data_IF_609454929109
#
_entry.id   IF_609454929109
#
_cell.length_a   1.000
_cell.length_b   1.000
_cell.length_c   1.000
_cell.angle_alpha   90.00
_cell.angle_beta   90.00
_cell.angle_gamma   90.00
#
_symmetry.space_group_name_H-M   'P 1'
#
loop_
_entity.id
_entity.type
_entity.pdbx_description
1 polymer ?
#
# COMPACT_ATOMS: atom_id res chain seq x y z
N UNK A 1 -17.94 -34.89 12.33
CA UNK A 1 -17.07 -35.87 12.89
C UNK A 1 -15.52 -35.73 13.38
N UNK A 2 -15.16 -35.35 14.21
CA UNK A 2 -14.05 -34.93 14.77
C UNK A 2 -13.23 -35.99 14.17
N UNK A 3 -12.30 -35.39 13.83
CA UNK A 3 -11.02 -35.67 13.15
C UNK A 3 -9.86 -36.20 14.19
N UNK A 4 -9.70 -37.75 14.67
CA UNK A 4 -8.56 -38.12 15.15
C UNK A 4 -7.30 -37.48 15.18
N UNK A 5 -6.56 -36.87 15.87
CA UNK A 5 -4.82 -36.57 15.84
C UNK A 5 -4.37 -37.37 15.84
N UNK A 6 -2.93 -37.55 15.46
CA UNK A 6 -2.22 -38.13 15.30
C UNK A 6 -1.00 -38.46 16.32
N UNK A 7 -0.52 -39.69 17.24
CA UNK A 7 -0.17 -39.27 18.62
C UNK A 7 1.44 -38.11 18.10
N UNK A 8 1.93 -38.13 16.70
CA UNK A 8 2.93 -37.18 16.46
C UNK A 8 1.97 -35.55 16.08
N UNK A 9 1.33 -35.23 16.30
CA UNK A 9 0.54 -34.10 15.79
C UNK A 9 1.30 -33.01 16.91
N UNK A 10 1.64 -33.16 18.46
CA UNK A 10 2.06 -32.26 19.51
C UNK A 10 3.64 -31.76 18.68
N UNK A 11 4.58 -32.84 18.51
CA UNK A 11 5.73 -32.68 18.13
C UNK A 11 5.75 -31.76 16.58
N UNK A 12 4.96 -32.00 15.51
CA UNK A 12 4.67 -31.47 14.28
C UNK A 12 3.86 -29.94 14.63
N UNK A 13 3.28 -29.64 15.54
CA UNK A 13 2.67 -28.57 16.06
C UNK A 13 3.81 -27.55 16.69
N UNK A 14 4.75 -28.02 17.36
CA UNK A 14 5.58 -27.31 18.00
C UNK A 14 7.21 -27.09 16.92
N UNK A 15 7.34 -28.12 16.41
CA UNK A 15 7.95 -27.59 15.36
C UNK A 15 7.46 -26.33 14.21
N UNK A 16 6.19 -26.45 13.87
CA UNK A 16 5.26 -25.88 13.10
C UNK A 16 5.49 -24.09 13.24
N UNK A 17 5.58 -24.04 14.95
CA UNK A 17 5.32 -22.91 15.73
C UNK A 17 6.87 -22.29 15.97
N UNK A 18 7.19 -22.76 16.28
CA UNK A 18 9.23 -22.75 16.18
C UNK A 18 10.02 -22.25 14.65
N UNK A 19 9.58 -22.78 13.59
CA UNK A 19 9.83 -22.21 12.49
C UNK A 19 8.99 -21.13 11.98
N UNK A 20 7.40 -20.56 12.24
CA UNK A 20 6.70 -19.81 12.11
C UNK A 20 7.85 -18.27 12.88
N UNK A 21 8.06 -18.55 13.95
CA UNK A 21 8.42 -17.40 15.48
C UNK A 21 10.03 -17.18 14.63
N UNK A 22 10.74 -18.19 13.75
CA UNK A 22 11.80 -17.78 12.92
C UNK A 22 11.78 -16.77 11.94
N UNK A 23 10.63 -17.29 11.12
CA UNK A 23 10.07 -16.97 10.03
C UNK A 23 9.85 -15.32 10.24
N UNK A 24 8.57 -14.95 11.32
CA UNK A 24 8.43 -14.18 11.86
C UNK A 24 9.26 -12.97 12.17
N UNK A 25 10.28 -13.92 12.86
CA UNK A 25 10.97 -13.10 13.05
C UNK A 25 12.50 -12.39 12.53
N UNK A 26 12.86 -13.06 11.51
CA UNK A 26 13.17 -12.47 10.03
C UNK A 26 12.68 -11.68 9.30
N UNK A 27 11.36 -12.00 8.88
CA UNK A 27 10.61 -10.86 8.00
C UNK A 27 10.37 -9.67 8.62
N UNK A 28 10.19 -9.82 10.20
CA UNK A 28 9.58 -8.73 10.72
C UNK A 28 11.16 -7.11 11.26
N UNK A 29 12.09 -8.31 11.26
CA UNK A 29 13.96 -7.57 11.22
C UNK A 29 14.10 -5.73 10.47
N UNK A 30 13.06 -6.10 9.46
CA UNK A 30 13.47 -4.64 8.49
C UNK A 30 12.57 -3.33 8.83
N UNK A 31 11.32 -4.33 8.69
CA UNK A 31 10.00 -3.46 9.58
C UNK A 31 10.23 -2.49 10.48
N UNK A 32 10.69 -3.26 11.83
CA UNK A 32 11.25 -2.63 12.94
C UNK A 32 12.78 -1.47 13.08
N UNK A 33 13.37 -2.08 12.36
CA UNK A 33 14.05 -1.07 11.91
C UNK A 33 13.69 -0.02 11.04
N UNK A 34 12.81 0.18 10.39
CA UNK A 34 12.24 1.43 9.78
C UNK A 34 10.82 1.54 11.36
N UNK A 35 10.44 1.37 11.69
CA UNK A 35 10.41 1.84 13.20
C UNK A 35 11.33 2.41 14.11
N UNK A 36 12.33 2.31 14.59
CA UNK A 36 13.51 2.52 14.76
C UNK A 36 13.63 3.71 14.50
N UNK A 37 14.20 3.86 13.03
CA UNK A 37 14.06 5.09 12.44
C UNK A 37 13.34 6.08 12.35
N UNK A 38 12.07 6.16 12.62
CA UNK A 38 11.09 6.70 12.60
C UNK A 38 11.08 7.30 14.70
N UNK A 39 11.47 6.90 15.44
CA UNK A 39 12.07 6.74 16.47
C UNK A 39 13.20 7.47 17.15
N UNK A 40 13.95 7.86 15.81
CA UNK A 40 15.42 7.80 16.24
C UNK A 40 15.35 9.81 16.09
N UNK A 41 16.21 10.15 17.31
CA UNK A 41 16.28 11.49 17.15
C UNK A 41 17.35 12.03 15.79
N UNK A 42 17.00 13.17 14.45
CA UNK A 42 17.50 13.44 13.91
C UNK A 42 17.08 12.45 12.58
N UNK A 43 17.69 12.36 11.57
CA UNK A 43 17.56 11.78 9.98
C UNK A 43 18.36 11.14 9.94
N UNK A 44 18.84 9.97 10.68
CA UNK A 44 20.01 8.84 10.46
C UNK A 44 19.23 7.36 9.77
N UNK A 45 19.25 6.81 8.80
CA UNK A 45 19.02 5.57 8.10
C UNK A 45 19.62 4.60 9.01
N UNK A 46 20.95 4.63 9.54
CA UNK A 46 21.36 3.51 9.94
C UNK A 46 21.79 3.30 11.44
N UNK A 47 21.82 2.33 12.05
CA UNK A 47 21.79 2.68 13.97
C UNK A 47 20.86 1.35 14.37
N UNK A 48 21.52 1.62 15.65
CA UNK A 48 20.89 0.46 16.60
C UNK A 48 19.55 -0.26 16.51
N UNK A 49 19.08 -0.81 16.71
CA UNK A 49 17.86 -1.72 16.59
C UNK A 49 16.30 -0.45 17.48
N UNK A 50 17.25 -0.45 18.92
CA UNK A 50 16.77 0.19 19.69
C UNK A 50 17.48 1.54 19.85
N UNK A 51 17.19 2.55 19.31
CA UNK A 51 17.32 3.83 19.24
C UNK A 51 18.69 4.46 20.76
N UNK A 52 19.55 5.01 20.78
CA UNK A 52 20.25 5.58 22.08
C UNK A 52 19.52 6.34 22.43
N UNK A 53 19.14 7.42 21.83
CA UNK A 53 18.02 8.26 22.00
C UNK A 53 16.92 8.24 21.45
N UNK A 54 15.53 8.24 22.58
CA UNK A 54 14.10 8.08 21.52
C UNK A 54 13.67 9.61 21.55
N UNK A 55 13.22 9.84 20.09
CA UNK A 55 12.67 10.89 19.78
C UNK A 55 11.20 10.79 19.87
N UNK A 56 10.08 11.39 19.94
CA UNK A 56 8.60 11.27 19.53
C UNK A 56 8.87 12.34 18.64
N UNK A 57 9.59 14.03 17.95
CA UNK A 57 9.89 14.97 17.30
C UNK A 57 8.79 14.30 15.81
N UNK A 58 9.29 13.08 15.33
CA UNK A 58 8.78 13.00 13.78
C UNK A 58 7.00 12.29 13.71
N UNK A 59 7.35 11.85 15.03
CA UNK A 59 5.69 11.42 15.15
C UNK A 59 4.47 12.79 15.54
N UNK A 60 5.26 13.48 16.37
CA UNK A 60 4.38 14.45 16.55
C UNK A 60 4.37 15.57 15.57
N UNK A 61 4.98 15.85 14.61
CA UNK A 61 4.94 16.88 13.38
C UNK A 61 3.92 16.14 12.42
N UNK A 62 4.16 14.58 12.40
CA UNK A 62 3.34 14.02 11.18
C UNK A 62 1.80 13.94 11.55
N UNK A 63 1.42 13.95 13.43
CA UNK A 63 0.08 13.75 13.35
C UNK A 63 -0.19 15.05 13.39
N UNK A 64 0.93 16.43 13.00
CA UNK A 64 0.43 17.68 13.06
C UNK A 64 0.50 18.44 14.40
N UNK A 65 1.06 17.90 15.51
CA UNK A 65 1.61 18.53 16.70
C UNK A 65 3.12 19.40 16.50
N UNK A 66 2.96 20.74 17.13
CA UNK A 66 4.33 21.30 17.17
C UNK A 66 5.50 21.27 18.12
N UNK A 67 6.34 21.21 17.72
CA UNK A 67 7.71 20.58 18.27
C UNK A 67 8.23 21.85 19.10
N UNK A 68 8.91 21.78 20.49
CA UNK A 68 9.83 23.10 21.07
C UNK A 68 10.71 22.05 21.03
N UNK A 69 11.66 23.27 20.57
CA UNK A 69 13.24 22.75 20.64
C UNK A 69 14.28 23.23 21.90
N UNK A 70 15.11 22.77 22.36
CA UNK A 70 15.78 22.96 23.23
C UNK A 70 16.39 24.56 23.39
N UNK A 71 16.20 24.95 22.55
CA UNK A 71 17.14 26.77 21.79
C UNK A 71 15.64 27.44 21.62
N UNK A 72 14.31 27.24 22.17
CA UNK A 72 13.05 27.47 23.02
C UNK A 72 12.68 27.95 21.20
N UNK A 73 13.20 27.61 20.29
CA UNK A 73 12.34 27.58 19.30
C UNK A 73 11.11 26.83 18.87
N UNK A 74 9.81 27.09 18.45
CA UNK A 74 8.72 25.89 17.79
C UNK A 74 8.44 26.03 16.85
N UNK A 75 8.52 24.43 16.23
CA UNK A 75 8.48 24.22 14.87
C UNK A 75 6.94 23.67 14.71
N UNK A 76 6.50 24.02 14.00
CA UNK A 76 4.83 23.97 14.00
C UNK A 76 5.16 22.74 12.58
N UNK A 77 4.20 22.09 12.41
CA UNK A 77 4.07 20.79 11.37
C UNK A 77 4.16 21.61 9.92
N UNK A 78 5.21 20.87 9.34
CA UNK A 78 5.27 21.45 7.91
C UNK A 78 4.91 21.28 6.98
N UNK A 79 4.30 19.51 6.76
CA UNK A 79 3.30 19.26 6.24
C UNK A 79 2.04 18.45 6.86
N UNK A 80 0.71 18.49 6.36
CA UNK A 80 -0.78 17.87 6.92
C UNK A 80 -0.79 16.56 6.67
N UNK A 81 0.43 15.63 7.01
CA UNK A 81 0.82 14.22 6.86
C UNK A 81 -1.10 13.53 7.05
N UNK A 82 -1.36 13.89 8.46
CA UNK A 82 -2.85 13.01 8.56
C UNK A 82 -3.69 13.45 7.17
N UNK A 83 -3.73 14.39 6.90
CA UNK A 83 -4.57 14.62 5.66
C UNK A 83 -4.45 13.61 4.50
N UNK A 84 -3.05 13.92 4.20
CA UNK A 84 -2.36 12.57 2.59
C UNK A 84 -2.54 11.24 3.09
N UNK A 85 -2.81 10.89 4.66
CA UNK A 85 -3.57 9.82 5.12
C UNK A 85 -4.79 9.39 4.45
N UNK A 86 -5.63 10.42 4.92
CA UNK A 86 -7.14 10.95 4.35
C UNK A 86 -7.13 10.28 3.14
N UNK A 87 -6.39 10.93 2.18
CA UNK A 87 -6.76 11.22 0.67
C UNK A 87 -6.13 10.00 0.60
N UNK A 88 -5.05 9.13 0.98
CA UNK A 88 -4.75 8.05 -0.09
C UNK A 88 -5.81 7.01 0.69
N UNK A 89 -6.72 7.00 1.91
CA UNK A 89 -7.19 6.26 2.48
C UNK A 89 -8.63 6.02 1.15
N UNK A 90 -9.39 7.16 1.19
CA UNK A 90 -10.57 7.43 0.41
C UNK A 90 -10.29 6.70 -0.96
N UNK A 91 -8.98 7.61 -1.49
CA UNK A 91 -8.39 6.70 -3.12
C UNK A 91 -8.36 5.55 -3.36
N UNK A 92 -7.66 4.71 -1.68
CA UNK A 92 -7.62 3.42 -2.37
C UNK A 92 -8.83 2.65 -1.83
N UNK A 93 -9.57 3.29 -1.30
CA UNK A 93 -10.88 2.76 -1.02
C UNK A 93 -12.17 2.57 -1.90
N UNK A 94 -12.00 3.40 -3.08
CA UNK A 94 -12.89 3.90 -4.07
C UNK A 94 -12.30 2.94 -5.15
N UNK A 95 -10.81 3.22 -5.39
CA UNK A 95 -10.64 2.54 -6.13
C UNK A 95 -10.51 0.61 -5.85
N UNK A 96 -10.44 0.37 -5.03
CA UNK A 96 -11.01 -1.23 -4.67
C UNK A 96 -12.30 -1.29 -4.74
N UNK A 97 -13.09 -0.96 -4.40
CA UNK A 97 -14.51 -1.18 -4.51
C UNK A 97 -14.55 -1.10 -6.15
N UNK A 98 -14.34 -0.05 -6.66
CA UNK A 98 -14.48 -0.45 -8.37
C UNK A 98 -13.12 -1.44 -9.03
N UNK A 99 -12.44 -1.96 -8.90
CA UNK A 99 -11.60 -2.82 -9.15
C UNK A 99 -12.50 -3.98 -9.00
N UNK A 100 -12.74 -4.30 -7.78
CA UNK A 100 -13.76 -5.75 -7.10
C UNK A 100 -15.03 -5.60 -7.61
N UNK A 101 -15.45 -5.03 -7.90
CA UNK A 101 -17.16 -4.68 -8.60
C UNK A 101 -16.64 -5.13 -10.14
N UNK A 102 -15.63 -4.22 -11.00
CA UNK A 102 -15.69 -4.31 -12.35
C UNK A 102 -14.56 -6.19 -12.64
N UNK A 103 -13.99 -5.85 -11.94
CA UNK A 103 -13.01 -7.55 -11.76
C UNK A 103 -13.89 -8.65 -11.71
N UNK A 104 -15.15 -8.80 -10.66
CA UNK A 104 -15.64 -9.69 -10.56
C UNK A 104 -17.21 -10.32 -11.23
N UNK A 105 -17.49 -9.13 -12.02
CA UNK A 105 -18.25 -9.29 -13.35
C UNK A 105 -18.06 -10.00 -14.47
N UNK A 106 -16.89 -8.94 -14.42
CA UNK A 106 -16.00 -9.75 -15.73
C UNK A 106 -15.77 -11.51 -15.54
N UNK A 107 -15.18 -11.28 -14.15
CA UNK A 107 -14.81 -12.92 -14.07
C UNK A 107 -15.83 -13.74 -14.21
N UNK A 108 -17.18 -13.21 -13.73
CA UNK A 108 -18.29 -13.90 -14.13
C UNK A 108 -18.45 -14.42 -15.43
N UNK A 109 -18.56 -13.91 -16.45
CA UNK A 109 -18.76 -13.78 -17.52
C UNK A 109 -17.56 -14.70 -18.36
N UNK A 110 -16.65 -14.57 -18.17
CA UNK A 110 -15.60 -15.16 -18.68
C UNK A 110 -15.18 -16.98 -17.60
N UNK A 111 -15.73 -16.54 -16.62
CA UNK A 111 -16.20 -18.55 -15.59
C UNK A 111 -17.43 -18.87 -16.03
N UNK A 112 -18.35 -18.45 -16.71
CA UNK A 112 -19.46 -18.98 -16.97
C UNK A 112 -20.22 -18.67 -18.03
N UNK A 113 -20.07 -17.79 -18.90
CA UNK A 113 -20.83 -17.55 -20.14
C UNK A 113 -19.78 -18.12 -21.12
N UNK A 114 -20.17 -18.49 -22.65
CA UNK A 114 -20.11 -18.70 -23.64
C UNK A 114 -20.06 -17.62 -24.45
N UNK A 115 -18.66 -17.19 -25.29
CA UNK A 115 -18.91 -16.33 -26.10
C UNK A 115 -17.64 -16.00 -26.91
N UNK A 116 -17.82 -15.77 -28.40
CA UNK A 116 -16.62 -16.05 -29.51
C UNK A 116 -15.39 -15.22 -28.88
N UNK A 117 -14.10 -15.91 -28.90
CA UNK A 117 -12.99 -15.00 -29.06
C UNK A 117 -12.55 -15.44 -27.27
N UNK A 118 -13.47 -15.83 -26.61
CA UNK A 118 -13.44 -15.76 -24.72
C UNK A 118 -11.28 -15.71 -24.33
N UNK A 119 -10.88 -17.26 -25.29
CA UNK A 119 -9.89 -17.99 -24.68
C UNK A 119 -8.41 -16.59 -25.26
N UNK A 120 -9.10 -15.77 -26.28
CA UNK A 120 -7.78 -15.16 -26.98
C UNK A 120 -7.93 -13.96 -25.93
N UNK A 121 -9.10 -13.09 -25.59
CA UNK A 121 -9.42 -12.25 -24.75
C UNK A 121 -8.44 -12.75 -23.31
N UNK A 122 -9.00 -13.73 -22.80
CA UNK A 122 -8.20 -13.52 -21.48
C UNK A 122 -6.68 -13.95 -21.85
N UNK A 123 -6.31 -14.40 -22.85
CA UNK A 123 -4.73 -13.98 -22.87
C UNK A 123 -4.08 -12.81 -23.33
N UNK A 124 -4.60 -12.20 -24.29
CA UNK A 124 -4.42 -10.63 -24.46
C UNK A 124 -4.47 -9.93 -23.42
N UNK A 125 -5.63 -10.00 -22.45
CA UNK A 125 -5.50 -9.10 -21.44
C UNK A 125 -3.89 -9.21 -20.35
N UNK A 126 -3.88 -10.56 -20.27
CA UNK A 126 -2.60 -11.05 -19.66
C UNK A 126 -1.53 -10.03 -20.30
N UNK A 127 -0.99 -10.62 -21.86
CA UNK A 127 -0.06 -10.15 -22.15
C UNK A 127 0.26 -8.97 -22.10
N UNK A 128 -1.17 -7.57 -22.69
CA UNK A 128 -0.96 -6.68 -22.25
C UNK A 128 -0.65 -5.89 -21.33
N UNK A 129 -1.28 -6.67 -20.21
CA UNK A 129 -0.63 -6.45 -18.67
C UNK A 129 0.45 -6.25 -18.57
N UNK A 130 1.45 -7.11 -18.97
CA UNK A 130 2.75 -7.86 -18.70
C UNK A 130 3.89 -6.87 -19.30
N UNK A 131 3.54 -5.77 -20.41
CA UNK A 131 4.07 -4.69 -20.85
C UNK A 131 4.87 -4.13 -20.00
N UNK A 132 5.72 -3.65 -20.54
CA UNK A 132 6.61 -2.30 -19.09
C UNK A 132 6.33 -0.97 -19.71
N UNK A 133 5.81 -0.27 -18.71
CA UNK A 133 4.40 0.71 -18.39
C UNK A 133 5.81 2.21 -19.17
N UNK A 134 6.78 1.82 -19.44
CA UNK A 134 7.78 3.25 -19.47
C UNK A 134 7.80 4.46 -19.55
N UNK A 135 6.62 4.48 -20.61
CA UNK A 135 6.30 5.45 -21.43
C UNK A 135 4.45 6.00 -20.96
N UNK A 136 4.00 5.07 -20.37
CA UNK A 136 2.83 5.37 -19.80
C UNK A 136 2.18 6.75 -19.06
N UNK A 137 3.17 7.26 -17.92
CA UNK A 137 2.99 8.14 -17.55
C UNK A 137 2.79 9.84 -18.52
N UNK A 138 3.57 9.71 -19.97
CA UNK A 138 3.44 10.50 -20.98
C UNK A 138 2.19 10.28 -21.48
N UNK A 139 1.46 9.58 -21.09
CA UNK A 139 0.61 8.99 -22.09
C UNK A 139 -0.98 9.45 -21.27
N UNK A 140 -0.36 9.20 -20.09
CA UNK A 140 -1.96 9.29 -19.03
C UNK A 140 -1.90 11.23 -18.92
N UNK A 141 -0.44 11.46 -18.53
CA UNK A 141 -0.86 12.95 -18.43
C UNK A 141 -1.84 13.87 -19.30
N UNK A 142 -1.32 13.36 -21.05
CA UNK A 142 -2.29 13.69 -22.00
C UNK A 142 -3.46 13.39 -22.44
N UNK A 143 -3.70 11.77 -21.50
CA UNK A 143 -5.32 11.75 -21.88
C UNK A 143 -6.26 12.70 -20.30
N UNK A 144 -5.49 12.89 -19.43
CA UNK A 144 -6.18 13.43 -18.14
C UNK A 144 -6.12 14.69 -18.44
N UNK A 145 -5.14 15.12 -19.12
CA UNK A 145 -5.02 16.89 -19.43
C UNK A 145 -6.40 17.04 -20.49
N UNK A 146 -6.41 16.38 -21.55
CA UNK A 146 -7.86 16.19 -22.43
C UNK A 146 -9.01 15.80 -22.00
N UNK A 147 -9.32 14.88 -21.20
CA UNK A 147 -10.04 14.27 -20.45
C UNK A 147 -10.90 15.50 -19.24
N UNK A 148 -10.04 16.34 -18.68
CA UNK A 148 -10.52 17.31 -17.66
C UNK A 148 -11.31 18.68 -18.26
N UNK A 149 -10.90 18.89 -19.77
CA UNK A 149 -11.33 19.91 -20.25
C UNK A 149 -13.07 19.33 -20.69
N UNK A 150 -13.27 18.00 -21.02
CA UNK A 150 -14.78 17.62 -21.14
C UNK A 150 -15.42 17.16 -19.57
N UNK A 151 -14.70 16.38 -19.22
CA UNK A 151 -15.45 15.70 -17.25
C UNK A 151 -14.44 16.24 -16.64
N UNK A 152 -14.62 17.70 -15.96
CA UNK A 152 -13.19 17.85 -15.15
C UNK A 152 -13.24 17.14 -13.84
N UNK A 153 -14.00 16.46 -13.27
CA UNK A 153 -14.09 15.53 -11.55
C UNK A 153 -12.87 14.83 -11.85
N UNK A 154 -12.67 14.19 -13.32
CA UNK A 154 -11.71 13.34 -13.44
C UNK A 154 -10.36 13.95 -14.54
N UNK A 155 -9.89 15.06 -14.21
CA UNK A 155 -9.01 15.82 -14.97
C UNK A 155 -7.91 15.57 -14.13
N UNK A 156 -6.65 16.53 -14.28
CA UNK A 156 -5.36 16.82 -13.64
C UNK A 156 -5.62 17.73 -12.36
N UNK A 157 -5.08 17.07 -11.31
CA UNK A 157 -4.72 17.61 -9.95
C UNK A 157 -6.21 16.81 -9.23
N UNK A 158 -7.29 15.98 -9.66
CA UNK A 158 -8.16 15.87 -9.04
C UNK A 158 -7.86 13.97 -8.55
N UNK A 159 -8.52 13.45 -7.41
CA UNK A 159 -9.07 12.64 -6.87
C UNK A 159 -9.94 11.27 -7.60
N UNK A 160 -10.40 12.17 -8.52
CA UNK A 160 -11.52 11.12 -9.33
C UNK A 160 -10.12 10.68 -10.63
N UNK A 161 -9.40 11.82 -10.96
CA UNK A 161 -8.31 11.36 -11.79
C UNK A 161 -7.81 9.95 -11.22
N UNK A 162 -7.32 10.41 -10.35
CA UNK A 162 -6.13 9.15 -9.63
C UNK A 162 -7.16 7.33 -9.29
N UNK A 163 -8.40 8.03 -9.28
CA UNK A 163 -9.30 6.57 -9.10
C UNK A 163 -9.66 5.76 -10.66
N UNK A 164 -9.66 6.40 -11.69
CA UNK A 164 -9.81 6.00 -13.12
C UNK A 164 -8.46 6.13 -14.25
N UNK A 165 -7.19 6.23 -13.10
CA UNK A 165 -5.86 5.95 -14.03
C UNK A 165 -5.50 4.75 -14.07
#
# INVERSE_FOLDING_TARGET
MAMVQPKSQKLRLLTTHLLLLIFIAAIMFPLLMVIAISLREGNFATGSLIPDTISWEHWRLALGFSVEHADGRVTPPPFPVLLWLWNSIKVAGITAIGIVALSTTCAYAFARMRFPGKATLLKGMLIFQMFPAVLSLVALYALFDRLGQYIPFVGLNTHGGVIFA
#
